data_IF_206283372617
#
_entry.id   IF_206283372617
#
_cell.length_a   1.000
_cell.length_b   1.000
_cell.length_c   1.000
_cell.angle_alpha   90.00
_cell.angle_beta   90.00
_cell.angle_gamma   90.00
#
_symmetry.space_group_name_H-M   'P 1'
#
loop_
_entity.id
_entity.type
_entity.pdbx_description
1 polymer ?
#
# COMPACT_ATOMS: atom_id res chain seq x y z
N UNK A 1 -1.61 -10.76 -13.05
CA UNK A 1 0.14 -10.93 -12.63
C UNK A 1 0.44 -11.96 -11.72
N UNK A 2 1.36 -12.57 -11.62
CA UNK A 2 1.59 -13.66 -10.26
C UNK A 2 1.84 -12.93 -9.01
N UNK A 3 2.92 -11.83 -9.42
CA UNK A 3 2.81 -10.50 -7.92
C UNK A 3 1.81 -10.07 -7.55
N UNK A 4 0.91 -9.62 -8.48
CA UNK A 4 -0.55 -9.03 -8.00
C UNK A 4 -1.14 -10.20 -6.99
N UNK A 5 -1.60 -11.13 -7.32
CA UNK A 5 -1.71 -12.20 -6.89
C UNK A 5 -1.10 -12.85 -5.41
N UNK A 6 0.52 -12.77 -5.22
CA UNK A 6 1.01 -12.87 -4.51
C UNK A 6 1.16 -11.54 -3.33
N UNK A 7 0.60 -10.20 -3.92
CA UNK A 7 0.52 -9.14 -3.14
C UNK A 7 -0.86 -9.34 -2.60
N UNK A 8 -2.19 -9.40 -3.17
CA UNK A 8 -3.28 -9.93 -2.55
C UNK A 8 -3.53 -10.56 -1.34
N UNK A 9 -2.65 -11.63 -1.82
CA UNK A 9 -2.96 -13.02 -0.93
C UNK A 9 -1.67 -12.59 0.81
N UNK A 10 -0.84 -11.52 0.33
CA UNK A 10 -0.21 -11.04 1.37
C UNK A 10 -1.06 -9.83 2.00
N UNK A 11 -2.02 -9.16 1.77
CA UNK A 11 -2.95 -8.00 1.87
C UNK A 11 -3.43 -8.76 2.64
N UNK A 12 -4.41 -9.58 2.63
CA UNK A 12 -5.31 -10.46 3.30
C UNK A 12 -5.14 -11.45 4.09
N UNK A 13 -3.58 -11.73 4.25
CA UNK A 13 -3.27 -12.40 5.81
C UNK A 13 -3.24 -11.42 6.62
N UNK A 14 -2.49 -9.93 6.17
CA UNK A 14 -2.19 -9.06 6.70
C UNK A 14 -3.68 -8.12 7.78
N UNK A 15 -4.29 -7.99 7.04
CA UNK A 15 -6.06 -7.78 7.28
C UNK A 15 -6.46 -9.08 8.33
N UNK A 16 -6.12 -10.11 8.32
CA UNK A 16 -6.10 -11.21 9.05
C UNK A 16 -5.77 -10.83 10.83
N UNK A 17 -4.64 -10.84 10.45
CA UNK A 17 -3.87 -10.40 11.55
C UNK A 17 -3.98 -9.50 12.18
N UNK A 18 -4.06 -8.04 11.56
CA UNK A 18 -4.20 -7.18 11.99
C UNK A 18 -5.91 -6.63 12.33
N UNK A 19 -6.90 -7.66 12.29
CA UNK A 19 -8.51 -7.65 12.37
C UNK A 19 -8.83 -6.71 14.34
N UNK A 20 -8.02 -7.35 15.15
CA UNK A 20 -8.01 -6.96 16.40
C UNK A 20 -7.34 -5.41 16.53
N UNK A 21 -6.35 -5.41 16.01
CA UNK A 21 -5.22 -4.54 16.43
C UNK A 21 -5.66 -2.70 16.28
N UNK A 22 -5.05 -1.87 16.49
CA UNK A 22 -5.33 -0.31 15.81
C UNK A 22 -4.66 -0.12 14.69
N UNK A 23 -4.27 -1.00 14.03
CA UNK A 23 -3.36 -0.87 12.81
C UNK A 23 -4.83 -0.39 11.67
N UNK A 24 -4.17 0.31 10.72
CA UNK A 24 -4.90 0.81 9.61
C UNK A 24 -5.85 -0.31 8.83
N UNK A 25 -6.43 -0.33 8.24
CA UNK A 25 -7.76 -1.11 7.04
C UNK A 25 -6.77 -1.01 5.84
N UNK A 26 -5.57 -2.23 5.95
CA UNK A 26 -5.36 -2.55 3.97
C UNK A 26 -6.73 -2.64 2.85
N UNK A 27 -6.55 -1.44 1.79
CA UNK A 27 -7.23 -1.68 0.94
C UNK A 27 -6.26 -2.65 -0.50
N UNK A 28 -7.38 -2.76 -1.25
CA UNK A 28 -6.95 -3.88 -2.15
C UNK A 28 -5.13 -2.42 -3.19
N UNK A 29 -4.40 -3.43 -3.81
CA UNK A 29 -3.47 -2.65 -4.13
C UNK A 29 -4.00 -2.48 -5.23
N UNK A 30 -2.91 -0.85 -5.69
CA UNK A 30 -3.26 -0.06 -7.08
C UNK A 30 -2.10 -0.05 -8.02
N UNK A 31 -1.68 -0.50 -8.80
CA UNK A 31 -0.97 -0.08 -10.16
C UNK A 31 -0.54 0.74 -10.36
N UNK A 32 0.90 1.34 -9.78
CA UNK A 32 1.38 2.29 -9.94
C UNK A 32 1.72 2.48 -11.90
N UNK A 33 1.57 3.34 -12.66
CA UNK A 33 2.20 3.65 -14.21
C UNK A 33 3.03 4.35 -13.53
N UNK A 34 4.01 4.62 -14.20
CA UNK A 34 5.58 5.06 -14.40
C UNK A 34 5.48 6.84 -13.92
N UNK A 35 4.09 7.27 -14.16
CA UNK A 35 3.78 8.71 -14.46
C UNK A 35 3.07 9.31 -12.84
N UNK A 36 3.53 8.36 -11.98
CA UNK A 36 3.78 9.00 -10.41
C UNK A 36 5.14 10.08 -10.60
N UNK A 37 4.78 11.31 -10.09
CA UNK A 37 5.84 12.54 -10.64
C UNK A 37 7.13 12.09 -9.86
N UNK A 38 8.09 11.60 -10.60
CA UNK A 38 9.98 11.76 -9.96
C UNK A 38 10.09 10.28 -9.98
N UNK A 39 9.51 9.13 -10.72
CA UNK A 39 10.80 7.70 -10.65
C UNK A 39 10.93 7.69 -12.12
N UNK A 40 11.70 8.37 -12.48
CA UNK A 40 12.67 8.05 -13.63
C UNK A 40 12.85 6.69 -13.79
N UNK A 41 12.80 6.18 -15.01
CA UNK A 41 12.77 4.45 -14.89
C UNK A 41 15.04 4.66 -15.15
N UNK A 42 15.53 4.69 -14.18
CA UNK A 42 16.82 4.30 -14.33
C UNK A 42 16.74 2.74 -14.54
N UNK A 43 17.32 2.84 -15.52
CA UNK A 43 17.73 1.71 -16.24
C UNK A 43 18.28 0.15 -15.33
N UNK A 44 17.54 -0.16 -14.51
CA UNK A 44 17.86 -1.64 -13.64
C UNK A 44 16.11 -1.82 -13.47
N UNK A 45 15.58 -1.82 -14.11
CA UNK A 45 14.41 -2.39 -14.48
C UNK A 45 13.50 -3.42 -14.10
N UNK A 46 13.41 -4.32 -12.81
CA UNK A 46 12.98 -5.26 -12.04
C UNK A 46 12.22 -4.56 -11.06
N UNK A 47 12.03 -3.37 -10.53
CA UNK A 47 11.34 -3.30 -9.13
C UNK A 47 10.02 -2.67 -9.89
N UNK A 48 8.78 -3.97 -9.21
CA UNK A 48 7.48 -3.63 -9.47
C UNK A 48 7.37 -3.14 -7.84
N UNK A 49 6.48 -1.80 -8.38
CA UNK A 49 5.95 -1.04 -6.93
C UNK A 49 4.16 -1.07 -7.19
N UNK A 50 3.76 -1.11 -5.97
CA UNK A 50 2.32 -1.41 -5.97
C UNK A 50 2.40 -0.18 -5.19
N UNK A 51 0.82 0.24 -4.70
CA UNK A 51 0.74 1.61 -3.67
C UNK A 51 -0.88 0.61 -3.14
N UNK A 52 -0.50 0.15 -1.70
CA UNK A 52 -1.81 0.12 -0.78
C UNK A 52 -2.39 0.93 0.22
N UNK A 53 -3.65 1.64 -0.73
CA UNK A 53 -4.21 2.47 0.32
C UNK A 53 -4.28 1.95 1.39
N UNK A 54 -4.30 2.88 2.36
CA UNK A 54 -4.68 2.72 4.21
C UNK A 54 -5.78 3.29 4.42
N UNK A 55 -6.83 2.97 5.08
CA UNK A 55 -8.16 3.52 5.41
C UNK A 55 -7.92 3.44 7.19
N UNK A 56 -7.88 4.80 8.05
CA UNK A 56 -8.37 4.86 9.55
C UNK A 56 -9.53 3.67 9.80
N UNK A 57 -9.68 3.61 11.02
CA UNK A 57 -10.42 2.64 11.84
C UNK A 57 -11.74 3.79 11.40
N UNK A 58 -12.68 3.27 11.48
CA UNK A 58 -14.14 3.89 12.16
C UNK A 58 -13.92 4.68 13.66
N UNK A 59 -14.22 5.69 13.22
CA UNK A 59 -13.90 7.10 14.38
C UNK A 59 -12.85 7.29 14.81
N UNK A 60 -11.82 7.38 13.57
CA UNK A 60 -10.38 7.63 13.61
C UNK A 60 -10.01 8.55 12.38
N UNK A 61 -9.46 9.57 11.92
CA UNK A 61 -8.69 10.49 11.33
C UNK A 61 -7.05 10.12 11.11
N UNK A 62 -6.53 10.21 9.59
CA UNK A 62 -5.26 10.44 9.60
C UNK A 62 -4.66 11.89 9.78
N UNK A 63 -4.12 12.74 10.22
CA UNK A 63 -3.60 13.13 11.08
C UNK A 63 -2.28 13.45 10.59
N UNK A 64 -1.58 14.66 9.46
CA UNK A 64 -0.34 15.17 8.71
C UNK A 64 0.45 15.73 9.95
N UNK A 65 1.31 15.27 10.46
CA UNK A 65 2.08 15.99 11.67
C UNK A 65 3.08 16.18 10.52
N UNK A 66 3.02 17.92 10.07
CA UNK A 66 4.72 18.30 9.97
C UNK A 66 5.77 18.56 10.41
N UNK A 67 6.68 18.17 10.33
CA UNK A 67 8.16 17.76 11.40
C UNK A 67 8.21 19.77 11.61
N UNK A 68 8.76 19.85 12.94
CA UNK A 68 9.47 20.62 13.08
C UNK A 68 11.13 21.28 12.46
#
# INVERSE_FOLDING_TARGET
TMVKELVDDLLRMCRILSRNSFMPRLKPAINVVSAFEGWSPFEDDAVYRLLVPLKPRRGHAFHLELGT
#
